data_IF_507384141491
#
_entry.id   IF_507384141491
#
_cell.length_a   1.000
_cell.length_b   1.000
_cell.length_c   1.000
_cell.angle_alpha   90.00
_cell.angle_beta   90.00
_cell.angle_gamma   90.00
#
_symmetry.space_group_name_H-M   'P 1'
#
loop_
_entity.id
_entity.type
_entity.pdbx_description
1 polymer ?
#
# COMPACT_ATOMS: atom_id res chain seq x y z
N UNK A 1 -31.58 -8.68 0.88
CA UNK A 1 -31.27 -9.21 -0.03
C UNK A 1 -29.71 -8.53 0.14
N UNK A 2 -28.60 -9.72 0.44
CA UNK A 2 -27.29 -9.55 0.33
C UNK A 2 -27.01 -9.37 -1.34
N UNK A 3 -26.60 -8.53 -1.91
CA UNK A 3 -26.65 -8.65 -3.72
C UNK A 3 -25.05 -9.19 -3.69
N UNK A 4 -25.33 -10.74 -4.27
CA UNK A 4 -23.87 -10.82 -4.17
C UNK A 4 -22.35 -10.36 -5.08
N UNK A 5 -21.67 -9.98 -4.29
CA UNK A 5 -20.48 -8.85 -4.42
C UNK A 5 -19.77 -10.38 -5.70
N UNK A 6 -19.62 -10.28 -7.22
CA UNK A 6 -18.66 -10.52 -8.00
C UNK A 6 -17.59 -10.51 -8.32
N UNK A 7 -16.81 -10.93 -7.48
CA UNK A 7 -15.56 -10.39 -7.66
C UNK A 7 -14.79 -11.19 -8.42
N UNK A 8 -14.02 -10.35 -9.50
CA UNK A 8 -13.08 -10.84 -10.36
C UNK A 8 -11.85 -11.95 -9.95
N UNK A 9 -10.99 -12.52 -10.66
CA UNK A 9 -10.38 -13.58 -10.31
C UNK A 9 -9.35 -12.82 -9.79
N UNK A 10 -8.72 -11.45 -10.43
CA UNK A 10 -7.53 -10.72 -9.59
C UNK A 10 -7.90 -10.39 -8.34
N UNK A 11 -9.11 -9.95 -7.60
CA UNK A 11 -9.77 -9.52 -6.82
C UNK A 11 -9.69 -10.77 -6.07
N UNK A 12 -9.68 -12.13 -6.03
CA UNK A 12 -9.95 -13.55 -5.00
C UNK A 12 -8.39 -13.49 -5.11
N UNK A 13 -7.12 -13.47 -5.89
CA UNK A 13 -5.79 -13.80 -5.86
C UNK A 13 -5.75 -13.24 -5.44
N UNK A 14 -5.65 -11.82 -5.30
CA UNK A 14 -4.81 -10.69 -4.30
C UNK A 14 -5.51 -10.93 -3.07
N UNK A 15 -6.75 -11.28 -2.23
CA UNK A 15 -7.12 -11.72 -1.30
C UNK A 15 -6.82 -12.80 -0.42
N UNK A 16 -6.59 -13.58 -1.41
CA UNK A 16 -6.41 -15.31 -0.67
C UNK A 16 -4.84 -15.21 -0.48
N UNK A 17 -3.92 -14.66 -1.62
CA UNK A 17 -2.85 -14.14 -1.39
C UNK A 17 -2.45 -13.85 0.04
N UNK A 18 -3.10 -12.10 0.03
CA UNK A 18 -2.86 -11.73 1.06
C UNK A 18 -3.04 -12.08 2.87
N UNK A 19 -4.04 -13.08 2.64
CA UNK A 19 -4.50 -13.69 3.65
C UNK A 19 -3.92 -14.65 4.32
N UNK A 20 -3.47 -15.78 3.40
CA UNK A 20 -2.18 -17.00 2.98
C UNK A 20 -0.85 -15.90 3.87
N UNK A 21 -0.41 -14.83 3.87
CA UNK A 21 1.09 -14.62 3.93
C UNK A 21 0.41 -14.35 5.45
N UNK A 22 -0.57 -13.37 5.39
CA UNK A 22 -0.80 -12.57 7.11
C UNK A 22 -0.90 -13.67 7.87
N UNK A 23 -1.75 -14.93 7.94
CA UNK A 23 -1.99 -16.00 8.27
C UNK A 23 -1.00 -16.95 8.67
N UNK A 24 0.02 -17.43 8.10
CA UNK A 24 1.09 -18.13 7.93
C UNK A 24 1.90 -16.83 8.98
N UNK A 25 2.59 -16.20 8.78
CA UNK A 25 3.03 -14.88 9.73
C UNK A 25 2.73 -15.23 11.17
N UNK A 26 1.19 -15.05 11.28
CA UNK A 26 0.89 -15.10 12.43
C UNK A 26 0.87 -16.22 12.84
N UNK A 27 0.53 -17.66 12.43
CA UNK A 27 0.89 -18.60 12.90
C UNK A 27 2.52 -18.71 13.39
N UNK A 28 3.19 -19.26 12.37
CA UNK A 28 5.17 -19.14 12.57
C UNK A 28 5.36 -17.91 13.95
N UNK A 29 4.84 -16.69 13.92
CA UNK A 29 5.80 -16.00 14.87
C UNK A 29 4.86 -16.60 16.13
N UNK A 30 3.94 -17.22 16.11
CA UNK A 30 3.30 -18.37 17.55
C UNK A 30 3.52 -19.20 18.34
N UNK A 31 4.51 -20.01 16.93
CA UNK A 31 5.31 -21.51 17.10
C UNK A 31 7.01 -21.05 17.04
N UNK A 32 7.01 -20.42 16.30
CA UNK A 32 8.82 -20.13 16.47
C UNK A 32 8.78 -18.79 15.99
N UNK A 33 9.42 -17.62 17.02
CA UNK A 33 9.43 -16.35 17.03
C UNK A 33 10.68 -16.31 16.34
N UNK A 34 11.92 -16.86 16.37
CA UNK A 34 13.80 -16.94 16.23
C UNK A 34 12.74 -17.40 14.92
N UNK A 35 12.44 -18.32 14.03
CA UNK A 35 11.96 -18.30 13.13
C UNK A 35 11.16 -17.36 12.05
N UNK A 36 10.46 -17.04 12.97
CA UNK A 36 9.53 -15.60 12.07
C UNK A 36 10.68 -14.56 11.98
N UNK A 37 11.36 -14.54 12.86
CA UNK A 37 12.18 -12.85 12.85
C UNK A 37 13.33 -13.10 11.98
N UNK A 38 13.69 -14.19 11.39
CA UNK A 38 15.15 -14.79 10.98
C UNK A 38 15.14 -15.06 9.45
N UNK A 39 13.74 -15.55 9.17
CA UNK A 39 13.91 -16.09 7.68
C UNK A 39 11.94 -15.69 7.39
N UNK A 40 11.43 -15.14 8.05
CA UNK A 40 9.75 -15.06 7.52
C UNK A 40 10.09 -13.29 7.53
N UNK A 41 10.43 -13.00 8.43
CA UNK A 41 9.92 -11.64 8.51
C UNK A 41 11.18 -10.65 8.55
N UNK A 42 12.75 -11.47 7.89
CA UNK A 42 13.93 -11.59 7.70
C UNK A 42 13.77 -9.47 6.98
N UNK A 43 14.65 -9.02 7.64
CA UNK A 43 15.31 -7.64 6.55
C UNK A 43 15.69 -8.14 4.96
N UNK A 44 15.85 -7.92 3.83
CA UNK A 44 15.86 -8.32 3.00
C UNK A 44 14.83 -9.89 2.41
N UNK A 45 14.09 -10.26 3.10
CA UNK A 45 13.03 -11.51 2.63
C UNK A 45 12.06 -11.29 2.33
N UNK A 46 11.67 -12.49 1.94
CA UNK A 46 10.66 -12.19 0.54
C UNK A 46 9.01 -11.29 0.80
N UNK A 47 8.62 -11.09 2.43
CA UNK A 47 8.06 -10.42 3.23
C UNK A 47 7.92 -9.19 2.38
N UNK A 48 9.61 -8.21 3.16
CA UNK A 48 9.67 -6.95 2.40
C UNK A 48 9.73 -6.62 1.18
N UNK A 49 10.93 -8.21 0.58
CA UNK A 49 10.55 -7.42 -1.17
C UNK A 49 9.05 -7.72 -2.08
N UNK A 50 8.11 -8.14 -0.96
CA UNK A 50 7.07 -8.46 -1.56
C UNK A 50 5.99 -7.12 -1.46
N UNK A 51 6.36 -6.22 -0.32
CA UNK A 51 6.07 -4.82 -0.49
C UNK A 51 6.31 -3.61 -1.64
N UNK A 52 7.20 -4.19 -2.24
CA UNK A 52 7.51 -3.64 -3.52
C UNK A 52 6.58 -3.90 -4.75
N UNK A 53 6.19 -5.30 -4.72
CA UNK A 53 5.64 -5.74 -5.91
C UNK A 53 4.68 -4.83 -6.51
N UNK A 54 3.68 -4.72 -4.97
CA UNK A 54 2.04 -4.06 -5.11
C UNK A 54 2.17 -2.46 -5.72
N UNK A 55 3.74 -1.97 -5.08
CA UNK A 55 3.64 -0.11 -5.70
C UNK A 55 4.39 -0.11 -6.32
N UNK A 56 5.27 -1.38 -7.32
CA UNK A 56 5.46 -0.73 -8.79
C UNK A 56 4.45 -0.65 -9.83
N UNK A 57 3.56 -2.16 -9.34
CA UNK A 57 1.95 -2.47 -10.20
C UNK A 57 1.41 -1.58 -9.89
N UNK A 58 1.34 -0.50 -8.78
CA UNK A 58 0.24 0.68 -8.69
C UNK A 58 0.85 2.30 -9.39
N UNK A 59 2.51 1.94 -9.25
CA UNK A 59 3.16 2.95 -10.17
C UNK A 59 2.45 2.90 -11.47
N UNK A 60 2.63 1.82 -12.32
CA UNK A 60 2.39 1.20 -13.18
C UNK A 60 1.50 1.77 -13.90
N UNK A 61 0.30 1.24 -13.23
CA UNK A 61 -0.84 1.67 -13.55
C UNK A 61 -1.56 2.35 -13.44
N UNK A 62 -1.18 3.81 -12.46
CA UNK A 62 -0.81 4.89 -12.33
C UNK A 62 -0.79 5.58 -13.81
N UNK A 63 0.19 5.70 -14.18
CA UNK A 63 1.08 6.02 -15.13
C UNK A 63 -0.08 5.93 -16.64
N UNK A 64 -0.04 4.74 -16.59
CA UNK A 64 -0.99 3.82 -17.61
C UNK A 64 -2.24 4.80 -17.40
N UNK A 65 -3.06 4.76 -16.87
CA UNK A 65 -4.49 5.53 -16.80
C UNK A 65 -3.72 7.26 -17.12
N UNK A 66 -2.87 7.77 -16.78
CA UNK A 66 -2.55 9.19 -16.75
C UNK A 66 -2.79 8.96 -18.35
N UNK A 67 -1.78 8.36 -19.33
CA UNK A 67 -1.72 8.16 -20.66
C UNK A 67 -3.25 8.01 -21.24
N UNK A 68 -3.65 6.78 -20.60
CA UNK A 68 -4.95 6.13 -21.81
C UNK A 68 -6.00 7.70 -21.76
N UNK A 69 -6.20 7.69 -20.47
CA UNK A 69 -7.38 8.34 -20.06
C UNK A 69 -7.45 9.70 -19.56
N UNK A 70 -6.16 10.66 -19.00
CA UNK A 70 -5.78 11.34 -18.25
C UNK A 70 -6.12 13.08 -19.66
N UNK A 71 -6.25 12.59 -20.46
CA UNK A 71 -6.53 13.76 -21.73
C UNK A 71 -8.07 14.16 -21.34
N UNK A 72 -9.15 13.48 -20.87
CA UNK A 72 -10.57 13.19 -20.64
C UNK A 72 -11.12 13.79 -19.35
N UNK A 73 -9.34 14.06 -18.27
CA UNK A 73 -10.03 14.08 -17.32
C UNK A 73 -9.44 15.57 -16.45
N UNK A 74 -9.68 15.74 -15.21
CA UNK A 74 -8.91 17.29 -15.04
C UNK A 74 -7.55 17.63 -14.50
N UNK A 75 -7.34 18.36 -14.65
CA UNK A 75 -5.57 18.63 -13.89
C UNK A 75 -5.83 17.96 -12.43
N UNK A 76 -6.60 18.03 -11.24
CA UNK A 76 -6.66 17.11 -10.46
C UNK A 76 -6.40 15.98 -10.20
N UNK A 77 -7.53 15.48 -11.37
CA UNK A 77 -7.14 13.51 -11.67
C UNK A 77 -5.97 13.31 -12.19
N UNK A 78 -5.55 14.10 -12.80
CA UNK A 78 -4.26 13.49 -13.37
C UNK A 78 -3.13 13.71 -12.12
N UNK A 79 -2.92 14.94 -11.56
CA UNK A 79 -2.11 15.47 -10.41
C UNK A 79 -1.92 14.30 -9.11
N UNK A 80 -3.36 13.69 -9.04
CA UNK A 80 -3.54 12.56 -8.24
C UNK A 80 -2.53 11.47 -8.34
N UNK A 81 -2.81 10.88 -9.84
CA UNK A 81 -2.02 9.85 -10.54
C UNK A 81 -0.51 9.82 -10.84
N UNK A 82 -0.43 11.38 -11.02
CA UNK A 82 1.07 10.99 -11.15
C UNK A 82 1.59 10.82 -9.60
N UNK A 83 0.89 11.64 -8.48
CA UNK A 83 1.29 11.84 -7.52
C UNK A 83 1.56 9.54 -6.45
N UNK A 84 0.08 9.04 -6.97
CA UNK A 84 0.09 8.08 -6.65
C UNK A 84 1.38 7.33 -7.57
N UNK A 85 1.76 7.94 -8.31
CA UNK A 85 2.90 7.26 -8.94
C UNK A 85 3.96 7.14 -8.47
N UNK A 86 4.29 8.43 -8.02
CA UNK A 86 5.94 8.92 -7.95
C UNK A 86 6.16 8.30 -6.49
N UNK A 87 4.74 8.57 -5.56
CA UNK A 87 4.85 8.44 -4.11
C UNK A 87 5.01 6.70 -4.36
N UNK A 88 4.10 5.84 -4.84
CA UNK A 88 4.69 4.25 -5.07
C UNK A 88 5.67 4.01 -5.06
N UNK A 89 6.91 4.94 -6.72
CA UNK A 89 7.86 4.63 -6.73
C UNK A 89 8.87 4.82 -5.81
N UNK A 90 8.79 6.10 -4.88
CA UNK A 90 9.51 6.90 -4.06
C UNK A 90 9.82 5.56 -2.72
N UNK A 91 8.05 5.29 -2.08
CA UNK A 91 8.34 3.86 -1.32
C UNK A 91 8.90 2.96 -1.56
N UNK A 92 8.78 2.30 -2.91
CA UNK A 92 9.51 0.83 -3.07
C UNK A 92 10.90 1.18 -3.25
N UNK A 93 11.24 2.34 -3.54
CA UNK A 93 12.99 2.84 -3.79
C UNK A 93 13.35 2.81 -2.28
N UNK A 94 12.78 3.75 -1.37
CA UNK A 94 12.98 3.21 0.21
C UNK A 94 12.99 1.58 0.73
N UNK A 95 12.22 1.28 0.07
CA UNK A 95 12.06 -0.43 0.55
C UNK A 95 13.47 -1.60 0.08
N UNK A 96 13.47 -0.90 -1.10
CA UNK A 96 14.64 -1.58 -1.95
C UNK A 96 16.18 -0.77 -1.67
N UNK A 97 16.23 0.07 -0.79
CA UNK A 97 17.58 1.05 -0.50
C UNK A 97 18.07 1.55 -1.68
N UNK A 98 16.70 1.86 -2.49
CA UNK A 98 16.95 2.90 -3.86
C UNK A 98 18.36 2.05 -4.74
N UNK A 99 18.30 0.54 -4.93
CA UNK A 99 19.10 -0.47 -5.60
C UNK A 99 20.12 -0.68 -5.57
N UNK A 100 20.58 0.24 -3.76
CA UNK A 100 21.99 -0.23 -3.83
C UNK A 100 22.78 -1.27 -3.35
N UNK A 101 21.62 -2.59 -3.25
CA UNK A 101 22.52 -3.66 -3.02
C UNK A 101 22.64 -4.19 -4.06
N UNK A 102 21.46 -4.23 -5.16
CA UNK A 102 21.47 -4.74 -6.57
C UNK A 102 22.99 -4.43 -7.26
N UNK A 103 23.18 -3.12 -7.36
CA UNK A 103 24.12 -2.22 -7.92
C UNK A 103 25.78 -2.06 -7.32
N UNK A 104 25.86 -2.97 -5.46
CA UNK A 104 26.46 -2.64 -4.91
C UNK A 104 27.57 -1.21 -5.01
N UNK A 105 26.38 -0.53 -4.73
CA UNK A 105 26.59 0.77 -4.34
C UNK A 105 26.89 1.29 -2.65
N UNK A 106 27.86 2.08 -2.20
CA UNK A 106 28.04 2.26 -0.97
C UNK A 106 27.54 3.00 -0.98
N UNK A 107 27.07 3.38 0.44
CA UNK A 107 26.45 4.70 0.89
C UNK A 107 27.59 5.62 1.05
N UNK A 108 27.31 6.76 1.68
CA UNK A 108 27.99 7.84 2.00
C UNK A 108 27.98 7.58 3.69
N UNK A 109 29.15 8.80 3.83
CA UNK A 109 29.15 8.79 5.87
C UNK A 109 27.92 8.97 6.36
N UNK A 110 27.08 10.04 5.92
CA UNK A 110 26.32 10.14 6.71
C UNK A 110 25.56 9.00 6.75
N UNK A 111 24.70 8.42 5.53
CA UNK A 111 23.93 6.86 5.70
C UNK A 111 24.86 5.78 6.97
N UNK A 112 25.88 5.93 6.73
CA UNK A 112 26.56 4.62 7.40
C UNK A 112 26.51 4.83 8.90
N UNK A 113 26.26 6.75 8.92
CA UNK A 113 26.26 6.83 10.71
C UNK A 113 25.45 6.88 11.28
N UNK A 114 23.94 7.19 10.24
CA UNK A 114 22.63 7.44 10.67
C UNK A 114 21.54 6.52 10.34
N UNK A 115 21.73 5.46 9.48
CA UNK A 115 20.90 4.69 9.41
C UNK A 115 21.41 3.55 9.81
N UNK A 116 20.02 2.46 10.27
CA UNK A 116 20.46 1.70 11.73
C UNK A 116 21.11 -0.12 11.02
N UNK A 117 20.89 0.16 9.18
CA UNK A 117 21.69 -0.85 8.37
C UNK A 117 22.87 -0.44 7.64
N UNK A 118 22.68 1.43 7.53
CA UNK A 118 24.08 1.68 6.78
C UNK A 118 23.91 1.83 5.27
N UNK A 119 22.39 2.09 5.13
CA UNK A 119 21.86 1.97 3.96
C UNK A 119 21.53 3.10 3.34
N UNK A 120 21.48 3.89 1.80
CA UNK A 120 21.06 5.21 1.39
C UNK A 120 19.18 5.03 1.36
N UNK A 121 18.62 5.25 2.26
CA UNK A 121 17.23 4.92 2.27
C UNK A 121 17.34 6.30 3.53
N UNK A 122 15.81 6.69 3.73
CA UNK A 122 15.20 7.27 4.60
C UNK A 122 14.45 6.52 5.65
N UNK A 123 13.91 4.88 5.38
CA UNK A 123 13.41 4.50 5.49
C UNK A 123 14.04 3.65 7.20
N UNK A 124 15.24 3.53 6.87
CA UNK A 124 16.02 2.71 7.77
C UNK A 124 16.67 3.72 8.88
N UNK A 125 16.39 5.08 8.36
CA UNK A 125 17.63 6.12 9.14
C UNK A 125 16.83 5.88 10.74
N UNK A 126 17.79 6.36 11.52
CA UNK A 126 17.72 6.68 13.24
C UNK A 126 17.93 7.73 13.62
N UNK A 127 16.44 8.63 14.30
CA UNK A 127 16.35 9.93 14.63
C UNK A 127 15.73 9.81 16.17
N UNK A 128 17.11 10.17 17.01
CA UNK A 128 16.64 10.32 18.21
C UNK A 128 16.56 8.78 19.12
N UNK A 129 17.29 7.81 18.28
CA UNK A 129 17.76 6.86 19.05
C UNK A 129 16.08 6.08 18.54
N UNK A 130 15.32 6.29 17.40
CA UNK A 130 13.87 5.50 17.00
C UNK A 130 14.39 5.34 15.77
N UNK A 131 14.30 3.92 15.01
CA UNK A 131 13.87 4.14 13.95
C UNK A 131 13.02 5.10 12.72
N UNK A 132 13.39 5.47 11.20
CA UNK A 132 12.28 6.44 11.35
C UNK A 132 11.13 5.94 10.58
N UNK A 133 11.26 4.34 9.77
CA UNK A 133 10.15 3.23 9.88
C UNK A 133 8.99 3.14 10.66
N UNK A 134 9.14 2.71 11.81
CA UNK A 134 8.50 2.59 12.78
C UNK A 134 7.41 3.83 13.40
N UNK A 135 7.92 4.58 13.55
CA UNK A 135 7.40 6.08 13.00
C UNK A 135 6.16 6.41 12.33
N UNK A 136 7.12 6.95 11.04
CA UNK A 136 6.65 7.44 10.15
C UNK A 136 5.45 6.36 9.12
N UNK A 137 6.19 5.74 9.29
CA UNK A 137 5.83 4.60 7.70
C UNK A 137 4.93 3.23 8.88
N UNK A 138 5.23 2.79 9.72
CA UNK A 138 4.57 2.02 10.49
C UNK A 138 3.06 2.71 11.47
N UNK A 139 3.15 3.54 12.04
CA UNK A 139 2.17 4.40 13.03
C UNK A 139 1.22 5.41 12.17
N UNK A 140 1.89 6.45 11.68
CA UNK A 140 1.54 7.60 11.21
C UNK A 140 0.60 7.07 9.86
N UNK A 141 0.81 6.40 9.09
CA UNK A 141 0.48 6.19 7.74
C UNK A 141 -0.50 5.00 8.25
N UNK A 142 -0.58 4.07 9.19
CA UNK A 142 -1.97 3.38 9.44
C UNK A 142 -2.94 3.83 10.18
N UNK A 143 -2.73 5.04 11.05
CA UNK A 143 -3.68 5.98 11.27
C UNK A 143 -4.44 6.99 10.02
N UNK A 144 -3.82 7.30 9.64
CA UNK A 144 -4.21 7.89 8.40
C UNK A 144 -4.64 6.96 6.84
N UNK A 145 -4.38 5.46 6.90
CA UNK A 145 -5.17 4.79 6.55
C UNK A 145 -6.05 4.29 6.89
N UNK A 146 -6.39 3.91 8.29
CA UNK A 146 -7.58 3.50 9.00
C UNK A 146 -8.49 4.78 9.24
N UNK A 147 -8.50 6.29 9.02
CA UNK A 147 -8.98 7.40 9.29
C UNK A 147 -9.72 7.24 7.58
N UNK A 148 -8.88 7.39 6.17
CA UNK A 148 -9.22 7.11 5.04
C UNK A 148 -10.52 5.72 4.92
N UNK A 149 -10.29 4.76 5.17
CA UNK A 149 -11.08 3.16 5.21
C UNK A 149 -11.88 4.07 6.06
N UNK A 150 -12.61 4.08 7.02
CA UNK A 150 -13.97 4.55 7.41
C UNK A 150 -14.27 5.71 7.38
N UNK A 151 -13.35 6.59 7.66
CA UNK A 151 -14.54 8.16 6.90
C UNK A 151 -14.88 8.14 5.74
N UNK A 152 -13.65 7.93 4.50
CA UNK A 152 -13.90 7.78 2.91
C UNK A 152 -14.82 7.45 2.60
N UNK A 153 -15.66 6.23 2.46
CA UNK A 153 -16.67 5.35 2.12
C UNK A 153 -18.03 6.31 2.43
N UNK A 154 -18.21 6.42 3.99
CA UNK A 154 -19.33 6.58 4.80
C UNK A 154 -19.55 8.11 4.34
N UNK A 155 -18.53 9.48 4.54
CA UNK A 155 -18.88 10.62 3.59
C UNK A 155 -19.34 10.28 2.34
N UNK A 156 -18.94 9.92 1.36
CA UNK A 156 -18.54 8.89 -0.17
C UNK A 156 -19.95 8.88 -0.16
N UNK A 157 -20.76 8.34 0.37
CA UNK A 157 -22.28 8.04 0.37
C UNK A 157 -23.37 8.75 0.90
N UNK A 158 -23.01 9.79 1.53
CA UNK A 158 -23.97 10.68 2.58
C UNK A 158 -23.69 11.92 1.93
N UNK A 159 -22.85 12.87 1.25
CA UNK A 159 -22.91 13.81 1.18
C UNK A 159 -21.85 14.08 -0.56
N UNK A 160 -23.03 14.89 -1.12
CA UNK A 160 -22.88 14.92 -2.41
C UNK A 160 -21.84 16.19 -3.00
N UNK A 161 -21.62 16.45 -2.08
CA UNK A 161 -20.48 17.39 -2.56
C UNK A 161 -19.20 16.65 -2.48
N UNK A 162 -18.89 16.14 -1.43
CA UNK A 162 -17.64 15.55 -0.79
C UNK A 162 -17.51 14.45 -2.18
N UNK A 163 -18.55 13.65 -2.90
CA UNK A 163 -18.93 12.48 -3.79
C UNK A 163 -18.13 13.68 -5.05
N UNK A 164 -19.28 14.25 -5.16
CA UNK A 164 -18.37 14.90 -6.45
C UNK A 164 -16.88 15.57 -6.55
N UNK A 165 -16.09 15.75 -5.27
CA UNK A 165 -14.69 16.41 -4.81
C UNK A 165 -14.20 14.85 -5.36
N UNK A 166 -14.22 14.35 -4.26
CA UNK A 166 -13.66 12.73 -4.92
C UNK A 166 -13.71 12.21 -5.88
N UNK A 167 -14.44 12.56 -6.20
CA UNK A 167 -14.15 12.14 -8.03
C UNK A 167 -14.26 12.82 -8.91
N UNK A 168 -13.93 14.50 -8.66
CA UNK A 168 -13.06 15.38 -9.21
C UNK A 168 -12.07 15.27 -9.19
N UNK A 169 -10.92 14.33 -8.04
CA UNK A 169 -9.79 14.01 -8.25
C UNK A 169 -9.26 12.71 -8.27
N UNK A 170 -10.40 11.80 -8.34
CA UNK A 170 -10.04 10.82 -9.04
C UNK A 170 -9.45 9.37 -7.79
N UNK A 171 -9.76 10.35 -6.54
CA UNK A 171 -9.52 9.55 -5.48
C UNK A 171 -10.40 7.95 -5.17
N UNK A 172 -9.25 7.18 -5.11
CA UNK A 172 -10.20 5.51 -4.97
C UNK A 172 -11.00 5.48 -4.03
N UNK A 173 -12.14 4.94 -3.83
CA UNK A 173 -12.62 4.66 -2.62
C UNK A 173 -13.11 3.20 -2.39
N UNK A 174 -12.37 2.53 -1.37
CA UNK A 174 -12.70 1.55 -1.01
C UNK A 174 -14.24 0.45 -0.81
N UNK A 175 -14.26 -0.65 -0.99
CA UNK A 175 -15.33 -1.15 -1.22
C UNK A 175 -15.32 -2.05 0.58
N UNK A 176 -16.57 -2.40 0.67
CA UNK A 176 -16.62 -3.18 2.07
C UNK A 176 -15.93 -4.40 2.38
N UNK A 177 -15.89 -4.96 1.59
CA UNK A 177 -14.86 -6.34 1.41
C UNK A 177 -13.55 -6.18 1.51
N UNK A 178 -13.09 -5.02 0.97
CA UNK A 178 -11.95 -4.46 0.96
C UNK A 178 -11.15 -4.02 2.34
N UNK A 179 -12.61 -3.07 3.04
CA UNK A 179 -12.72 -2.36 4.33
C UNK A 179 -12.00 -3.33 5.43
N UNK A 180 -12.97 -4.38 4.93
CA UNK A 180 -12.71 -5.51 5.93
C UNK A 180 -11.39 -6.79 6.04
N UNK A 181 -10.77 -6.99 4.76
CA UNK A 181 -9.69 -7.47 4.06
C UNK A 181 -8.68 -6.52 5.31
N UNK A 182 -8.64 -5.14 5.38
CA UNK A 182 -8.00 -4.12 5.62
C UNK A 182 -7.79 -4.11 7.08
N UNK A 183 -9.01 -4.30 8.02
CA UNK A 183 -9.48 -4.52 9.14
C UNK A 183 -9.06 -5.87 9.90
N UNK A 184 -9.02 -6.99 9.18
CA UNK A 184 -8.57 -7.98 9.13
C UNK A 184 -7.30 -8.51 9.40
N UNK A 185 -6.43 -7.51 8.60
CA UNK A 185 -4.60 -7.17 8.54
C UNK A 185 -4.64 -6.50 9.99
N UNK A 186 -5.23 -5.38 9.66
CA UNK A 186 -4.55 -4.22 11.32
C UNK A 186 -4.67 -5.60 12.22
N UNK A 187 -6.34 -6.21 12.75
CA UNK A 187 -6.26 -7.40 13.50
C UNK A 187 -5.47 -8.20 13.50
N UNK A 188 -4.71 -9.13 12.59
CA UNK A 188 -4.16 -10.12 12.91
C UNK A 188 -2.52 -9.96 13.26
N UNK A 189 -1.86 -8.49 13.04
CA UNK A 189 -0.70 -7.80 13.01
C UNK A 189 -0.59 -7.97 14.92
N UNK A 190 -1.27 -7.99 15.49
CA UNK A 190 -1.29 -7.43 17.10
C UNK A 190 -1.25 -9.26 17.67
N UNK A 191 -1.62 -10.36 16.82
CA UNK A 191 -1.32 -11.61 17.55
C UNK A 191 0.12 -12.07 17.00
N UNK A 192 0.86 -11.19 16.15
CA UNK A 192 2.37 -11.41 16.25
C UNK A 192 2.74 -10.50 17.71
N UNK A 193 3.56 -11.49 18.46
CA UNK A 193 4.03 -11.41 19.42
C UNK A 193 5.64 -10.58 19.49
N UNK A 194 6.06 -10.13 18.29
CA UNK A 194 7.37 -9.24 17.96
C UNK A 194 7.38 -8.06 17.29
N UNK A 195 8.08 -7.35 17.76
CA UNK A 195 8.45 -6.22 17.18
C UNK A 195 8.74 -6.26 15.15
N UNK A 196 8.39 -6.99 14.90
CA UNK A 196 8.56 -7.24 13.70
C UNK A 196 7.15 -7.39 12.88
N UNK A 197 6.30 -6.97 13.37
CA UNK A 197 4.94 -7.30 12.54
C UNK A 197 4.72 -6.47 11.88
N UNK A 198 5.44 -4.58 11.34
CA UNK A 198 5.48 -4.37 10.84
C UNK A 198 5.79 -4.68 9.22
N UNK A 199 7.06 -5.69 9.18
CA UNK A 199 6.83 -6.18 8.04
C UNK A 199 6.08 -6.72 7.15
N UNK A 200 4.90 -7.99 8.23
CA UNK A 200 3.53 -8.26 7.16
C UNK A 200 2.53 -7.35 7.34
N UNK A 201 2.58 -5.90 8.22
CA UNK A 201 1.57 -4.89 7.83
C UNK A 201 1.61 -4.60 6.18
N UNK A 202 3.11 -3.99 6.22
CA UNK A 202 3.71 -3.24 5.00
C UNK A 202 3.19 -4.01 3.83
N UNK A 203 3.17 -5.25 3.69
CA UNK A 203 3.38 -6.18 2.38
C UNK A 203 2.16 -6.38 2.30
N UNK A 204 0.68 -6.96 3.53
CA UNK A 204 -0.49 -6.81 3.63
C UNK A 204 -1.08 -5.40 2.75
N UNK A 205 -0.67 -4.32 3.74
CA UNK A 205 -1.53 -3.16 3.35
C UNK A 205 -1.42 -2.20 1.99
N UNK A 206 0.21 -2.83 1.28
CA UNK A 206 0.41 -2.42 -0.12
C UNK A 206 -0.38 -3.24 -1.09
N UNK A 207 -0.57 -4.58 -0.76
CA UNK A 207 -1.12 -5.35 -1.83
C UNK A 207 -3.12 -5.39 -1.68
N UNK A 208 -3.13 -4.59 -0.43
CA UNK A 208 -4.42 -4.01 -0.60
C UNK A 208 -4.67 -2.60 -0.66
N UNK A 209 -3.79 -1.97 -0.66
CA UNK A 209 -4.03 -0.31 -1.60
C UNK A 209 -4.11 -0.70 -3.09
N UNK A 210 -3.15 -1.58 -3.72
CA UNK A 210 -3.56 -2.40 -4.47
C UNK A 210 -4.47 -2.38 -5.47
N UNK A 211 -5.19 -3.51 -4.41
CA UNK A 211 -6.65 -3.75 -4.85
C UNK A 211 -7.87 -2.84 -4.76
N UNK A 212 -7.12 -2.00 -3.77
CA UNK A 212 -8.77 -0.62 -3.85
C UNK A 212 -8.59 0.58 -5.11
N UNK A 213 -7.09 0.51 -5.44
CA UNK A 213 -6.99 1.31 -6.77
C UNK A 213 -7.24 0.70 -8.15
N UNK A 214 -6.76 -0.62 -8.28
CA UNK A 214 -7.33 -1.48 -9.46
C UNK A 214 -9.08 -1.96 -9.40
N UNK A 215 -9.71 -2.08 -8.34
CA UNK A 215 -11.24 -1.76 -8.13
C UNK A 215 -11.35 -1.10 -7.12
N UNK A 216 -11.52 0.41 -7.60
CA UNK A 216 -12.51 1.10 -6.89
C UNK A 216 -13.41 1.30 -6.77
N UNK A 217 -14.90 1.53 -5.47
CA UNK A 217 -16.29 1.83 -5.27
C UNK A 217 -16.65 2.65 -6.67
N UNK A 218 -15.81 3.59 -6.72
CA UNK A 218 -15.93 4.47 -8.07
C UNK A 218 -15.45 4.23 -9.57
N UNK A 219 -15.37 3.24 -9.57
CA UNK A 219 -15.26 2.81 -10.69
C UNK A 219 -14.77 3.60 -12.40
N UNK A 220 -15.85 4.05 -12.40
CA UNK A 220 -16.74 4.61 -13.44
C UNK A 220 -15.98 5.65 -13.29
N UNK A 221 -14.98 6.39 -12.60
CA UNK A 221 -14.35 7.60 -12.69
C UNK A 221 -13.29 7.34 -13.60
N UNK A 222 -12.50 6.03 -13.38
CA UNK A 222 -11.86 5.81 -14.37
C UNK A 222 -12.31 4.89 -15.98
N UNK A 223 -13.33 5.26 -16.31
CA UNK A 223 -13.55 4.97 -17.80
C UNK A 223 -13.58 6.34 -18.26
N UNK A 224 -13.17 6.12 -19.69
CA UNK A 224 -13.39 7.11 -20.89
C UNK A 224 -14.23 7.41 -21.12
N UNK A 225 -15.15 8.26 -20.65
CA UNK A 225 -16.32 8.70 -21.34
C UNK A 225 -16.24 9.12 -22.54
N UNK A 226 -16.19 8.70 -23.58
CA UNK A 226 -16.59 8.79 -24.96
C UNK A 226 -18.24 9.29 -25.08
N UNK A 227 -18.09 10.67 -25.10
CA UNK A 227 -19.54 10.94 -24.93
C UNK A 227 -19.85 10.29 -26.59
N UNK A 228 -20.76 9.32 -26.82
CA UNK A 228 -21.66 9.09 -28.18
C UNK A 228 -21.99 10.89 -29.26
N UNK A 229 -21.67 11.24 -29.61
CA UNK A 229 -22.36 12.14 -29.98
C UNK A 229 -22.57 13.41 -29.57
N UNK A 230 -21.41 14.42 -30.46
CA UNK A 230 -22.49 15.73 -30.72
C UNK A 230 -21.59 16.30 -32.38
#
# INVERSE_FOLDING_TARGET
MLKTIKLTIVEIVLLIFTGILVTVGVVIANIDVAWYENVYAVEDGFVENWTVVPLLVAAVYAFYLFVKIGRYKTWHFKAILLFIAFFSIFVAGEEISWGQRLFNIESSEFFKENNAQGETNLHNMVVGGKKVNKIVFSQLITVAIGAYLLVFPILYDKKTGFRRWVDRFGIPIAQRYQIVACLLLFLSILLIPTGKNAEVLEAGITTLFLLIFLFPRNWYVYRCIVSEGE
#
